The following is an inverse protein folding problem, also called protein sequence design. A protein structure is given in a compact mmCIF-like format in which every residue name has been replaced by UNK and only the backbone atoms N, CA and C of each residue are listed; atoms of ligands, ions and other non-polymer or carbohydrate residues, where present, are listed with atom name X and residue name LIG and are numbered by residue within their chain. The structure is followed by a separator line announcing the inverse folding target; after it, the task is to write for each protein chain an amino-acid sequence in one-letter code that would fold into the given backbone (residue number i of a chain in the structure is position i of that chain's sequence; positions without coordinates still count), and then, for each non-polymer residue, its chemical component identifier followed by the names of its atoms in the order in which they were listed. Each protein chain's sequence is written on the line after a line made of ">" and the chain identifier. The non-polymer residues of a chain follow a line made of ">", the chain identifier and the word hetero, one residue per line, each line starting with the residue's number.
data_IF_099980434016
#
_entry.id   IF_099980434016
#
_cell.length_a   1.000
_cell.length_b   1.000
_cell.length_c   1.000
_cell.angle_alpha   90.00
_cell.angle_beta   90.00
_cell.angle_gamma   90.00
#
_symmetry.space_group_name_H-M   'P 1'
#
loop_
_entity.id
_entity.type
_entity.pdbx_description
1 polymer ?
#
# COMPACT_ATOMS: atom_id res chain seq x y z
N UNK A 1 7.18 -2.72 -41.64
CA UNK A 1 6.88 -4.04 -41.22
C UNK A 1 7.30 -4.36 -39.95
N UNK A 2 6.47 -4.17 -38.77
CA UNK A 2 5.78 -5.28 -38.22
C UNK A 2 7.19 -6.49 -37.25
N UNK A 3 7.21 -5.61 -36.22
CA UNK A 3 7.81 -6.86 -34.88
C UNK A 3 7.47 -6.69 -33.74
N UNK A 4 6.58 -8.06 -33.53
CA UNK A 4 5.04 -7.75 -32.24
C UNK A 4 5.98 -7.85 -30.70
N UNK A 5 4.81 -6.50 -30.14
CA UNK A 5 5.09 -7.04 -28.70
C UNK A 5 4.37 -7.56 -27.77
N UNK A 6 4.97 -8.80 -26.84
CA UNK A 6 4.01 -10.00 -26.17
C UNK A 6 3.68 -8.91 -25.18
N UNK A 7 2.28 -8.96 -25.08
CA UNK A 7 1.16 -8.26 -24.65
C UNK A 7 1.02 -9.61 -23.31
N UNK A 8 1.76 -8.95 -22.32
CA UNK A 8 1.71 -9.90 -21.00
C UNK A 8 0.60 -9.66 -20.47
N UNK A 9 -0.67 -10.51 -21.04
CA UNK A 9 -2.50 -10.55 -20.12
C UNK A 9 -1.81 -11.24 -18.33
N UNK A 10 -1.81 -10.20 -17.65
CA UNK A 10 -1.72 -10.15 -16.49
C UNK A 10 -3.13 -9.52 -15.59
N UNK A 11 -4.06 -10.63 -16.43
CA UNK A 11 -5.32 -10.41 -15.07
C UNK A 11 -5.10 -10.45 -13.92
N UNK A 12 -4.96 -9.25 -13.70
CA UNK A 12 -5.02 -8.81 -11.91
C UNK A 12 -6.51 -9.66 -11.14
N UNK A 13 -5.99 -10.65 -10.24
CA UNK A 13 -6.90 -10.99 -9.47
C UNK A 13 -7.48 -9.44 -8.48
N UNK A 14 -8.45 -8.97 -8.10
CA UNK A 14 -8.91 -8.13 -7.60
C UNK A 14 -8.30 -8.14 -6.18
N UNK A 15 -7.40 -7.45 -5.69
CA UNK A 15 -6.95 -7.22 -4.45
C UNK A 15 -8.07 -6.62 -3.18
N UNK A 16 -9.34 -6.85 -3.67
CA UNK A 16 -10.11 -6.27 -2.74
C UNK A 16 -11.07 -7.82 -2.33
N UNK A 17 -10.19 -8.93 -2.19
CA UNK A 17 -10.83 -10.26 -1.81
C UNK A 17 -10.44 -10.44 -0.25
N UNK A 18 -11.51 -10.83 0.44
CA UNK A 18 -11.67 -11.34 1.52
C UNK A 18 -10.91 -12.54 1.88
N UNK A 19 -9.84 -12.78 2.82
CA UNK A 19 -9.39 -14.26 2.61
C UNK A 19 -10.57 -15.28 3.27
N UNK A 20 -11.12 -15.79 2.28
CA UNK A 20 -12.21 -17.14 2.79
C UNK A 20 -11.24 -17.98 3.82
N UNK A 21 -11.84 -18.29 5.01
CA UNK A 21 -10.99 -19.24 5.90
C UNK A 21 -11.87 -20.20 5.56
N UNK A 22 -10.88 -21.24 4.97
CA UNK A 22 -11.35 -23.05 4.65
C UNK A 22 -10.58 -23.67 4.13
N UNK A 23 -9.46 -24.10 5.01
CA UNK A 23 -8.76 -24.70 4.72
C UNK A 23 -8.33 -25.70 6.50
N UNK A 24 -8.97 -26.64 6.67
CA UNK A 24 -8.85 -27.65 7.14
C UNK A 24 -7.54 -27.43 8.81
N UNK A 25 -8.23 -27.55 9.87
CA UNK A 25 -7.75 -27.92 11.22
C UNK A 25 -6.65 -29.10 10.77
N UNK A 26 -5.34 -28.68 11.13
CA UNK A 26 -4.53 -29.43 10.46
C UNK A 26 -2.72 -29.42 11.08
N UNK A 27 -2.63 -28.00 12.02
CA UNK A 27 -1.99 -27.70 12.19
C UNK A 27 -1.81 -27.08 13.84
N UNK A 28 -2.01 -28.08 14.95
CA UNK A 28 -2.04 -28.69 16.28
C UNK A 28 -1.32 -29.90 16.09
N UNK A 29 -0.29 -30.31 16.49
CA UNK A 29 0.34 -31.44 17.00
C UNK A 29 1.38 -31.90 15.78
N UNK A 30 2.59 -31.84 15.91
CA UNK A 30 3.60 -33.07 16.03
C UNK A 30 5.51 -32.20 15.68
N UNK A 31 5.52 -31.75 17.23
CA UNK A 31 6.99 -31.91 17.37
C UNK A 31 7.86 -32.84 17.04
N UNK A 32 8.97 -32.57 15.44
CA UNK A 32 10.30 -33.02 15.16
C UNK A 32 10.59 -32.68 14.06
N UNK A 33 12.01 -31.49 13.88
CA UNK A 33 12.54 -31.43 12.90
C UNK A 33 12.04 -30.04 12.12
N UNK A 34 12.33 -29.32 12.09
CA UNK A 34 12.72 -28.32 10.67
C UNK A 34 11.84 -26.99 10.44
N UNK A 35 10.67 -27.07 10.96
CA UNK A 35 8.94 -26.36 10.52
C UNK A 35 9.20 -24.97 10.91
N UNK A 36 9.42 -24.01 10.67
CA UNK A 36 9.76 -22.44 11.05
C UNK A 36 7.74 -22.21 11.69
N UNK A 37 7.65 -22.09 12.69
CA UNK A 37 5.97 -21.79 12.84
C UNK A 37 5.75 -20.12 13.01
N UNK A 38 5.40 -19.74 12.01
CA UNK A 38 4.80 -18.22 11.62
C UNK A 38 3.96 -18.11 12.93
N UNK A 39 3.85 -17.03 13.74
CA UNK A 39 2.93 -16.34 14.90
C UNK A 39 3.00 -14.68 14.38
N UNK A 40 1.19 -14.39 14.63
CA UNK A 40 1.27 -12.84 14.95
C UNK A 40 2.20 -12.17 16.08
N UNK A 41 2.37 -11.04 16.36
CA UNK A 41 3.05 -10.62 17.41
C UNK A 41 1.90 -10.52 18.47
N UNK A 42 1.16 -10.29 18.52
CA UNK A 42 -0.18 -10.35 19.53
C UNK A 42 -0.85 -12.08 19.98
N UNK A 43 0.28 -12.71 19.20
CA UNK A 43 -0.69 -14.30 19.42
C UNK A 43 -1.83 -14.63 18.96
N UNK A 44 -2.88 -13.76 18.73
CA UNK A 44 -3.89 -13.21 18.09
C UNK A 44 -4.88 -14.00 17.32
N UNK A 45 -5.27 -14.91 16.73
CA UNK A 45 -5.76 -15.30 15.53
C UNK A 45 -7.19 -13.93 14.91
N UNK A 46 -6.82 -13.27 13.78
CA UNK A 46 -7.98 -12.18 13.65
C UNK A 46 -9.27 -12.40 12.92
N UNK A 47 -9.46 -13.67 12.94
CA UNK A 47 -10.36 -14.10 11.82
C UNK A 47 -10.11 -13.34 10.41
N UNK A 48 -11.09 -14.08 9.49
CA UNK A 48 -11.14 -13.04 7.71
C UNK A 48 -11.05 -11.37 7.86
N UNK A 49 -10.04 -11.29 7.38
CA UNK A 49 -9.99 -9.73 7.26
C UNK A 49 -8.89 -9.23 6.29
N UNK A 50 -9.49 -7.71 5.32
CA UNK A 50 -8.96 -7.41 4.02
C UNK A 50 -7.65 -6.65 4.09
N UNK A 51 -7.00 -7.25 3.20
CA UNK A 51 -5.47 -7.18 2.90
C UNK A 51 -5.23 -5.71 3.37
N UNK A 52 -5.52 -4.84 3.53
CA UNK A 52 -5.40 -3.31 3.77
C UNK A 52 -5.39 -2.90 5.22
N UNK A 53 -6.35 -4.40 6.20
CA UNK A 53 -6.27 -4.12 7.69
C UNK A 53 -4.99 -5.17 8.26
N UNK A 54 -4.62 -6.50 7.23
CA UNK A 54 -3.30 -6.79 7.51
C UNK A 54 -1.95 -5.90 7.58
N UNK A 55 -1.78 -5.05 6.71
CA UNK A 55 -0.78 -4.02 6.22
C UNK A 55 -0.97 -3.05 7.18
N UNK A 56 -1.70 -2.51 7.77
CA UNK A 56 -2.58 -1.63 8.71
C UNK A 56 -1.94 -1.95 10.57
N UNK A 57 -1.82 -3.30 10.50
CA UNK A 57 -1.84 -4.27 11.87
C UNK A 57 -0.65 -4.95 11.92
N UNK A 58 0.36 -4.84 10.75
CA UNK A 58 1.64 -5.14 10.49
C UNK A 58 0.96 -7.18 11.01
N UNK A 59 0.47 -7.93 10.36
CA UNK A 59 0.00 -9.24 10.70
C UNK A 59 0.66 -10.45 9.63
N UNK A 60 2.00 -10.59 10.56
CA UNK A 60 2.56 -11.59 10.25
C UNK A 60 2.27 -12.85 9.36
N UNK A 61 1.26 -13.37 9.94
CA UNK A 61 0.22 -14.95 9.30
C UNK A 61 -0.32 -14.40 7.92
N UNK A 62 -1.22 -13.23 7.90
CA UNK A 62 -1.34 -12.65 6.61
C UNK A 62 -0.64 -12.71 5.57
N UNK A 63 1.13 -11.83 5.77
CA UNK A 63 1.66 -11.62 4.87
C UNK A 63 2.39 -12.66 4.23
N UNK A 64 3.11 -13.78 5.39
CA UNK A 64 3.13 -15.23 5.18
C UNK A 64 2.31 -15.85 3.77
N UNK A 65 0.76 -16.08 4.08
CA UNK A 65 -0.06 -16.48 3.07
C UNK A 65 -0.20 -15.42 1.95
N UNK A 66 -0.09 -14.29 1.93
CA UNK A 66 -0.09 -13.50 0.89
C UNK A 66 1.15 -13.99 0.05
N UNK A 67 2.16 -14.51 0.71
CA UNK A 67 3.60 -14.39 0.30
C UNK A 67 3.40 -16.02 -0.84
N UNK A 68 3.14 -16.88 0.45
CA UNK A 68 2.90 -18.12 -0.26
C UNK A 68 2.07 -18.19 -1.54
N UNK A 69 0.93 -17.84 -1.28
CA UNK A 69 -0.19 -17.45 -2.72
C UNK A 69 0.50 -17.13 -4.12
N UNK A 70 0.98 -15.23 -3.81
CA UNK A 70 2.32 -15.00 -5.14
C UNK A 70 3.01 -15.99 -5.35
N UNK A 71 3.71 -16.33 -4.90
CA UNK A 71 5.05 -16.94 -4.63
C UNK A 71 6.33 -16.02 -4.31
N UNK A 72 7.25 -16.57 -3.59
CA UNK A 72 8.10 -15.91 -3.24
C UNK A 72 8.84 -15.29 -4.39
N UNK A 73 9.30 -16.09 -5.92
CA UNK A 73 9.99 -15.14 -6.83
C UNK A 73 9.60 -14.18 -7.28
N UNK A 74 8.34 -13.73 -7.42
CA UNK A 74 7.90 -12.24 -7.29
C UNK A 74 8.33 -11.63 -6.67
N UNK A 75 8.39 -11.71 -5.42
CA UNK A 75 8.36 -10.78 -3.93
C UNK A 75 9.85 -10.66 -3.78
N UNK A 76 10.61 -11.69 -4.41
CA UNK A 76 12.38 -11.05 -4.34
C UNK A 76 12.30 -10.05 -5.31
N UNK A 77 11.99 -10.61 -6.51
CA UNK A 77 11.83 -9.65 -7.45
C UNK A 77 12.05 -8.31 -7.39
N UNK A 78 10.39 -7.86 -7.09
CA UNK A 78 10.22 -7.08 -6.62
C UNK A 78 11.07 -5.84 -5.74
N UNK A 79 11.99 -6.82 -4.79
CA UNK A 79 12.53 -6.13 -3.76
C UNK A 79 14.08 -5.49 -4.43
N UNK A 80 14.18 -6.34 -5.49
CA UNK A 80 15.43 -6.32 -6.18
C UNK A 80 15.29 -5.16 -7.18
N UNK A 81 14.28 -5.31 -7.96
CA UNK A 81 13.77 -3.92 -8.83
C UNK A 81 13.51 -2.30 -7.55
N UNK A 82 13.29 -2.36 -6.55
CA UNK A 82 13.13 -1.32 -5.86
C UNK A 82 14.73 -0.70 -5.46
N UNK A 83 15.53 -1.67 -5.46
CA UNK A 83 16.88 -1.58 -4.91
C UNK A 83 17.23 -1.88 -3.20
N UNK A 84 16.11 -2.64 -2.45
CA UNK A 84 15.83 -2.90 -1.41
C UNK A 84 17.32 -4.30 -0.81
N UNK A 85 17.44 -5.14 -1.59
CA UNK A 85 18.00 -6.13 -1.85
C UNK A 85 18.00 -7.41 -2.78
N UNK A 86 19.11 -8.25 -2.43
CA UNK A 86 18.85 -9.73 -3.59
C UNK A 86 18.46 -10.73 -2.41
N UNK A 87 17.53 -11.79 -2.51
CA UNK A 87 17.42 -12.23 -1.72
C UNK A 87 16.93 -13.66 -2.08
N UNK A 88 17.30 -14.60 -1.84
CA UNK A 88 17.15 -16.09 -1.85
C UNK A 88 15.09 -16.16 -1.82
N UNK A 89 14.39 -17.19 -2.36
CA UNK A 89 12.60 -16.70 -2.47
C UNK A 89 12.36 -17.65 -1.54
N UNK A 90 12.96 -17.49 0.27
CA UNK A 90 12.13 -18.10 1.06
C UNK A 90 10.94 -17.25 1.49
N UNK A 91 10.24 -17.61 2.23
CA UNK A 91 9.01 -17.16 3.37
C UNK A 91 9.50 -16.20 4.39
N UNK A 92 10.48 -17.12 4.88
CA UNK A 92 11.23 -15.83 5.99
C UNK A 92 11.23 -14.11 5.22
N UNK A 93 11.91 -14.21 4.29
CA UNK A 93 11.77 -12.85 3.76
C UNK A 93 10.32 -12.16 3.14
N UNK A 94 9.55 -12.78 3.23
CA UNK A 94 8.45 -11.57 3.95
C UNK A 94 8.21 -11.17 4.73
N UNK A 95 8.89 -11.80 5.74
CA UNK A 95 8.80 -11.41 7.31
C UNK A 95 9.92 -10.24 7.73
N UNK A 96 10.99 -9.84 6.81
CA UNK A 96 12.31 -8.76 7.16
C UNK A 96 13.19 -9.58 7.48
N UNK A 97 13.51 -11.13 6.87
CA UNK A 97 14.60 -11.99 7.48
C UNK A 97 15.93 -11.10 6.24
N UNK A 98 15.83 -10.07 6.02
CA UNK A 98 16.44 -10.38 4.92
C UNK A 98 17.54 -8.44 5.73
N UNK A 99 18.39 -8.62 5.48
CA UNK A 99 19.48 -7.51 6.07
C UNK A 99 19.35 -6.12 4.40
N UNK A 100 19.53 -4.84 4.99
CA UNK A 100 19.43 -4.06 4.23
C UNK A 100 20.07 -2.95 4.77
N UNK A 101 20.44 -1.58 4.59
CA UNK A 101 20.81 -0.49 4.74
C UNK A 101 19.42 0.63 5.11
N UNK A 102 19.27 2.02 5.95
CA UNK A 102 18.41 3.07 5.90
C UNK A 102 18.13 3.66 4.75
N UNK A 103 19.25 4.03 3.95
CA UNK A 103 19.45 4.16 2.42
C UNK A 103 18.47 3.98 1.73
N UNK A 104 18.76 2.37 1.67
CA UNK A 104 18.34 1.47 0.26
C UNK A 104 16.40 1.28 0.87
N UNK A 105 16.07 1.26 2.50
CA UNK A 105 14.83 1.60 2.64
C UNK A 105 14.07 2.41 2.47
N UNK A 106 14.57 3.97 2.85
CA UNK A 106 13.93 5.24 2.16
C UNK A 106 13.80 5.33 0.99
N UNK A 107 14.88 5.18 -0.13
CA UNK A 107 14.49 4.88 -1.00
C UNK A 107 13.57 4.15 -2.40
N UNK A 108 13.48 3.14 -1.53
CA UNK A 108 12.53 2.33 -1.99
C UNK A 108 10.60 2.72 -1.65
N UNK A 109 10.86 3.77 -0.21
CA UNK A 109 9.60 4.04 0.25
C UNK A 109 9.12 5.26 -0.37
N UNK A 110 10.46 6.39 -0.99
CA UNK A 110 10.32 7.10 -1.90
C UNK A 110 10.04 6.75 -3.07
N UNK A 111 9.96 5.51 -4.08
CA UNK A 111 9.33 4.84 -5.29
C UNK A 111 8.15 5.00 -5.11
N UNK A 112 7.53 4.55 -3.72
CA UNK A 112 5.85 4.45 -4.00
C UNK A 112 5.16 5.93 -3.90
N UNK A 113 6.02 6.95 -2.94
CA UNK A 113 5.58 8.32 -2.96
C UNK A 113 5.87 8.89 -4.64
N UNK A 114 6.82 8.43 -5.47
CA UNK A 114 7.03 9.33 -6.69
C UNK A 114 6.33 8.29 -7.68
N UNK A 115 5.47 7.52 -7.45
CA UNK A 115 4.19 7.20 -8.28
C UNK A 115 4.74 5.53 -9.04
N UNK A 116 5.78 5.27 -8.13
CA UNK A 116 6.50 3.67 -8.52
C UNK A 116 7.62 4.39 -9.88
N UNK A 117 8.38 5.60 -9.72
CA UNK A 117 9.73 6.00 -10.65
C UNK A 117 10.74 5.93 -9.50
N UNK A 118 12.10 5.08 -10.16
CA UNK A 118 13.40 5.30 -9.45
C UNK A 118 13.48 6.29 -9.03
N UNK A 119 13.78 6.30 -7.87
CA UNK A 119 14.93 7.67 -7.51
C UNK A 119 16.54 6.67 -7.07
N UNK A 120 17.48 7.82 -7.11
CA UNK A 120 18.88 7.65 -7.30
C UNK A 120 18.86 8.70 -5.93
N UNK A 121 19.41 8.13 -5.04
CA UNK A 121 19.90 9.01 -3.59
C UNK A 121 21.14 9.29 -3.67
N UNK A 122 21.24 10.91 -3.94
CA UNK A 122 22.72 11.71 -3.91
C UNK A 122 22.60 12.50 -2.56
N UNK A 123 23.70 12.58 -2.19
CA UNK A 123 24.59 13.50 -1.05
C UNK A 123 24.78 14.87 -1.71
N UNK A 124 25.51 14.65 -2.77
CA UNK A 124 26.17 16.14 -3.43
C UNK A 124 25.32 16.24 -4.33
N UNK A 125 25.28 17.88 -5.20
CA UNK A 125 24.33 18.16 -6.18
C UNK A 125 25.41 18.38 -6.97
N UNK A 126 26.31 18.58 -6.83
CA UNK A 126 27.07 19.49 -7.89
C UNK A 126 28.62 19.93 -7.28
N UNK A 127 29.49 19.53 -8.15
CA UNK A 127 30.88 19.98 -8.08
C UNK A 127 31.73 21.39 -8.63
N UNK A 128 31.60 22.19 -8.47
CA UNK A 128 32.80 23.78 -9.01
C UNK A 128 33.97 23.57 -9.24
N UNK A 129 34.83 24.51 -9.85
CA UNK A 129 35.78 25.01 -9.66
C UNK A 129 35.87 25.95 -8.65
N UNK A 130 37.66 26.74 -9.07
CA UNK A 130 37.44 27.90 -8.36
C UNK A 130 36.79 28.97 -9.90
N UNK A 131 36.99 28.72 -10.51
CA UNK A 131 36.30 29.62 -11.62
C UNK A 131 34.47 29.34 -11.77
N UNK A 132 33.84 28.88 -10.90
CA UNK A 132 32.79 28.45 -11.23
C UNK A 132 32.05 27.47 -12.09
N UNK A 133 32.84 26.90 -12.60
CA UNK A 133 32.76 25.87 -13.70
C UNK A 133 32.45 24.42 -13.38
N UNK A 134 31.27 24.15 -13.47
CA UNK A 134 30.52 22.90 -13.10
C UNK A 134 31.36 21.66 -13.21
N UNK A 135 32.03 20.61 -12.89
CA UNK A 135 33.08 19.52 -12.88
C UNK A 135 31.98 18.09 -13.03
N UNK A 136 31.16 18.38 -11.73
CA UNK A 136 30.54 17.17 -11.65
C UNK A 136 28.94 17.61 -11.29
N UNK A 137 28.12 16.85 -11.39
CA UNK A 137 26.36 16.97 -11.49
C UNK A 137 26.14 15.68 -11.15
N UNK A 138 25.19 15.90 -9.98
CA UNK A 138 23.80 14.45 -9.96
C UNK A 138 22.95 14.78 -10.59
N UNK A 139 22.01 15.50 -11.19
CA UNK A 139 21.43 15.53 -11.83
C UNK A 139 21.71 15.67 -13.04
N UNK A 140 21.41 14.95 -14.26
CA UNK A 140 21.94 14.75 -15.48
C UNK A 140 20.82 14.89 -16.75
N UNK A 141 19.75 15.18 -15.77
CA UNK A 141 18.66 15.59 -16.73
C UNK A 141 18.54 16.43 -18.19
N UNK A 142 18.35 16.59 -18.95
CA UNK A 142 18.31 17.72 -19.86
C UNK A 142 17.57 18.54 -20.07
N UNK A 143 17.89 19.76 -19.77
CA UNK A 143 17.42 21.45 -19.48
C UNK A 143 17.50 21.86 -20.80
N UNK A 144 16.95 21.81 -21.63
CA UNK A 144 16.63 22.79 -22.26
C UNK A 144 16.04 24.06 -22.55
N UNK A 145 16.69 24.94 -23.03
CA UNK A 145 16.40 26.38 -22.45
C UNK A 145 16.55 27.04 -21.27
N UNK A 146 17.67 26.01 -20.46
CA UNK A 146 17.74 26.30 -18.98
C UNK A 146 19.06 27.52 -18.65
N UNK A 147 19.58 27.68 -20.12
CA UNK A 147 20.76 28.37 -20.02
C UNK A 147 20.77 29.66 -20.54
N UNK A 148 19.44 30.79 -20.79
CA UNK A 148 19.49 31.43 -21.09
C UNK A 148 19.51 32.65 -20.95
N UNK A 149 20.38 33.53 -21.33
CA UNK A 149 21.69 34.87 -20.95
C UNK A 149 20.66 35.40 -20.26
N UNK A 150 19.25 35.76 -21.01
CA UNK A 150 17.94 36.25 -20.23
C UNK A 150 16.89 36.05 -20.33
N UNK A 151 16.47 35.81 -19.26
CA UNK A 151 14.69 35.34 -18.74
C UNK A 151 13.94 36.15 -19.63
N UNK A 152 13.12 35.35 -20.96
CA UNK A 152 11.65 35.62 -21.77
C UNK A 152 10.46 36.27 -20.65
N UNK A 153 10.70 36.26 -19.27
CA UNK A 153 9.11 36.09 -18.81
C UNK A 153 8.24 34.74 -18.85
N UNK A 154 8.93 33.93 -19.55
CA UNK A 154 7.86 32.63 -19.95
C UNK A 154 8.20 31.89 -18.53
N UNK A 155 7.33 30.65 -18.82
CA UNK A 155 7.18 29.78 -17.07
C UNK A 155 8.25 28.87 -17.10
N UNK A 156 9.32 28.95 -16.23
CA UNK A 156 10.73 28.11 -15.90
C UNK A 156 10.46 27.15 -16.55
N UNK A 157 11.62 26.48 -17.81
CA UNK A 157 11.25 25.06 -18.35
C UNK A 157 11.57 24.26 -17.32
N UNK A 158 10.69 23.23 -16.83
CA UNK A 158 11.07 22.24 -16.51
C UNK A 158 11.51 20.69 -16.80
N UNK A 159 12.17 20.54 -16.15
CA UNK A 159 13.51 19.35 -17.26
C UNK A 159 12.35 18.40 -17.17
N UNK A 160 12.69 17.49 -17.94
CA UNK A 160 11.62 16.19 -18.36
C UNK A 160 12.56 15.01 -17.05
N UNK A 161 11.25 14.68 -16.73
CA UNK A 161 12.01 13.35 -15.79
C UNK A 161 11.83 12.13 -16.49
N UNK A 162 13.34 11.71 -16.81
CA UNK A 162 13.17 10.92 -17.31
C UNK A 162 13.74 9.27 -16.56
N UNK A 163 12.97 9.17 -15.61
CA UNK A 163 12.96 8.07 -14.20
C UNK A 163 12.43 7.55 -14.65
N UNK A 164 13.33 5.27 -14.45
CA UNK A 164 12.29 4.56 -15.02
C UNK A 164 11.43 4.20 -14.18
N UNK A 165 10.57 3.88 -14.86
CA UNK A 165 8.99 2.89 -14.09
C UNK A 165 9.83 1.92 -13.16
N UNK A 166 9.49 1.37 -12.33
CA UNK A 166 9.59 0.68 -11.48
C UNK A 166 8.59 -0.28 -11.02
N UNK A 167 7.43 0.23 -10.81
CA UNK A 167 6.08 -0.44 -10.32
C UNK A 167 5.32 0.81 -10.98
N UNK A 168 4.08 0.03 -11.47
CA UNK A 168 2.98 0.53 -12.16
C UNK A 168 2.53 1.73 -11.12
N UNK A 169 2.48 2.67 -11.41
CA UNK A 169 1.79 4.01 -10.74
C UNK A 169 0.57 3.88 -9.80
N UNK A 170 -0.19 2.73 -10.60
CA UNK A 170 -1.89 2.81 -9.73
C UNK A 170 -1.55 1.80 -8.80
N UNK A 171 -0.53 0.66 -9.10
CA UNK A 171 0.25 -0.06 -7.66
C UNK A 171 0.81 0.77 -6.57
N UNK A 172 1.55 1.88 -7.32
CA UNK A 172 2.01 2.26 -5.97
C UNK A 172 1.46 3.40 -5.32
N UNK A 173 0.65 3.91 -5.88
CA UNK A 173 -0.77 4.68 -4.93
C UNK A 173 -1.46 3.72 -4.45
N UNK A 174 -2.36 2.57 -4.72
CA UNK A 174 -2.87 1.62 -4.13
C UNK A 174 -1.86 0.76 -3.12
N UNK A 175 -1.03 0.89 -2.58
CA UNK A 175 -0.36 0.56 -1.88
C UNK A 175 0.34 1.80 -0.85
N UNK A 176 0.80 3.03 -1.70
CA UNK A 176 0.76 4.08 -0.51
C UNK A 176 -0.80 4.47 0.13
N UNK A 177 -1.85 4.44 -0.56
CA UNK A 177 -2.90 4.53 0.34
C UNK A 177 -3.45 3.00 1.43
N UNK A 178 -2.96 2.08 1.17
CA UNK A 178 -2.83 1.12 2.44
C UNK A 178 -2.05 1.82 3.66
N UNK A 179 -0.84 2.12 3.42
CA UNK A 179 0.04 2.69 4.22
C UNK A 179 -0.02 4.09 5.16
N UNK A 180 -0.99 4.32 3.84
CA UNK A 180 -1.84 5.57 5.06
C UNK A 180 -2.59 5.68 6.20
N UNK A 181 -3.32 4.07 6.05
CA UNK A 181 -4.42 3.28 7.29
C UNK A 181 -3.19 3.09 8.25
N UNK A 182 -1.63 2.80 7.91
CA UNK A 182 -0.83 3.01 9.65
C UNK A 182 -1.19 4.07 10.52
N UNK A 183 -0.34 5.43 9.59
CA UNK A 183 -0.72 6.23 10.11
C UNK A 183 -2.20 6.96 11.08
N UNK A 184 -3.04 6.44 10.17
CA UNK A 184 -4.47 7.00 10.61
C UNK A 184 -5.45 5.60 11.53
N UNK A 185 -4.72 4.70 11.60
CA UNK A 185 -5.99 3.48 12.12
C UNK A 185 -4.54 2.24 12.61
N UNK A 186 -2.98 2.39 12.27
CA UNK A 186 -2.47 1.30 12.49
C UNK A 186 -1.77 1.25 13.74
N UNK A 187 -0.07 1.10 13.14
CA UNK A 187 0.44 1.32 14.24
C UNK A 187 1.09 2.30 14.08
N UNK A 188 1.01 3.23 13.70
CA UNK A 188 1.91 4.17 13.81
C UNK A 188 1.31 5.71 13.74
N UNK A 189 0.17 5.38 14.88
CA UNK A 189 -1.18 6.31 15.24
C UNK A 189 -0.44 7.91 16.10
N UNK A 190 0.44 7.58 16.22
CA UNK A 190 1.35 8.65 16.74
C UNK A 190 1.61 9.84 15.85
N UNK A 191 1.32 9.84 14.90
CA UNK A 191 1.71 10.35 13.99
C UNK A 191 1.08 11.66 13.61
N UNK A 192 -0.61 10.90 13.96
CA UNK A 192 -1.76 11.68 13.37
C UNK A 192 -1.92 13.11 13.68
N UNK A 193 -1.13 13.74 14.71
CA UNK A 193 -1.11 14.86 15.33
C UNK A 193 -0.59 15.80 14.38
N UNK A 194 0.50 15.16 13.95
CA UNK A 194 1.43 16.27 12.46
C UNK A 194 0.00 17.06 11.63
N UNK A 195 -1.17 16.63 11.71
CA UNK A 195 -2.11 17.31 11.06
C UNK A 195 -1.96 17.05 9.14
N UNK A 196 -1.67 15.92 8.74
CA UNK A 196 -1.58 16.42 7.05
C UNK A 196 -1.21 14.60 7.04
N UNK A 197 -1.45 14.51 5.32
CA UNK A 197 -1.70 13.13 4.74
C UNK A 197 0.10 12.36 4.91
N UNK A 198 0.06 11.37 5.57
CA UNK A 198 1.63 10.60 5.66
C UNK A 198 1.23 9.37 5.54
N UNK A 199 2.08 8.65 4.79
CA UNK A 199 2.28 7.39 5.00
C UNK A 199 3.46 6.39 5.94
N UNK A 200 3.17 5.49 5.89
CA UNK A 200 4.28 4.94 6.18
C UNK A 200 4.28 3.20 7.41
N UNK A 201 5.47 2.76 7.63
CA UNK A 201 5.06 1.41 7.93
C UNK A 201 6.24 1.32 9.71
N UNK A 202 5.73 0.42 10.44
CA UNK A 202 6.92 -0.09 10.98
C UNK A 202 7.30 -1.35 11.17
N UNK A 203 8.27 -1.72 12.12
CA UNK A 203 9.33 -2.73 11.64
C UNK A 203 9.56 -3.36 13.34
N UNK A 204 9.79 -4.32 13.24
CA UNK A 204 10.14 -4.81 14.86
C UNK A 204 10.63 -6.14 14.68
N UNK A 205 11.75 -6.62 14.95
CA UNK A 205 12.38 -7.81 14.69
C UNK A 205 11.99 -8.94 15.57
N UNK A 206 11.96 -10.10 15.52
CA UNK A 206 11.70 -11.26 16.69
C UNK A 206 12.95 -10.84 17.99
N UNK A 207 12.23 -11.21 19.20
CA UNK A 207 13.28 -10.90 20.04
C UNK A 207 13.92 -9.36 20.06
N UNK A 208 12.76 -8.79 19.96
CA UNK A 208 13.26 -7.05 19.47
C UNK A 208 14.75 -6.66 19.89
N UNK A 209 15.58 -6.85 19.33
CA UNK A 209 16.57 -6.26 18.68
C UNK A 209 17.07 -4.85 17.58
N UNK A 210 15.89 -4.77 17.02
CA UNK A 210 15.78 -4.00 15.64
C UNK A 210 14.54 -3.40 16.31
N UNK A 211 14.33 -1.94 15.79
CA UNK A 211 13.18 -1.18 15.43
C UNK A 211 13.29 -0.24 14.56
N UNK A 212 12.10 -0.19 14.01
CA UNK A 212 11.68 0.68 12.47
C UNK A 212 11.24 1.71 12.35
N UNK A 213 11.30 2.49 11.87
CA UNK A 213 10.00 3.20 11.11
C UNK A 213 10.19 3.70 9.60
N UNK A 214 9.86 3.53 8.64
CA UNK A 214 10.05 4.27 7.42
C UNK A 214 8.60 4.59 7.25
N UNK A 215 8.55 5.52 6.35
CA UNK A 215 7.34 6.76 6.31
C UNK A 215 7.44 8.11 5.77
N UNK A 216 6.75 9.13 5.12
CA UNK A 216 6.67 10.86 4.98
C UNK A 216 5.16 10.92 4.24
N UNK A 217 5.86 12.11 3.94
CA UNK A 217 4.54 13.06 3.26
C UNK A 217 4.86 12.61 1.92
N UNK A 218 4.14 13.77 1.21
CA UNK A 218 4.35 13.84 -0.29
C UNK A 218 5.75 14.04 -0.62
N UNK A 219 6.36 15.40 0.02
CA UNK A 219 7.35 15.74 -0.26
C UNK A 219 8.54 15.34 0.79
N UNK A 220 8.39 14.66 1.61
CA UNK A 220 9.63 14.09 2.41
C UNK A 220 9.83 12.50 2.74
N UNK A 221 10.35 11.89 2.86
CA UNK A 221 10.20 10.45 2.90
C UNK A 221 11.41 10.21 3.99
N UNK A 222 11.30 10.09 5.27
CA UNK A 222 12.38 9.29 6.56
C UNK A 222 12.09 7.99 6.74
N UNK A 223 13.18 7.36 7.01
CA UNK A 223 13.25 6.44 7.67
C UNK A 223 14.43 6.52 8.84
N UNK A 224 14.20 5.61 10.56
CA UNK A 224 14.52 5.87 11.40
C UNK A 224 14.44 4.06 11.92
N UNK A 225 15.69 3.94 12.04
CA UNK A 225 16.49 1.99 12.51
C UNK A 225 17.14 3.12 13.84
N UNK A 226 16.74 1.97 14.96
CA UNK A 226 17.16 1.57 15.99
C UNK A 226 17.47 0.18 16.46
N UNK A 227 18.83 -0.25 16.71
CA UNK A 227 19.69 -0.92 17.37
C UNK A 227 20.81 -1.14 18.00
N UNK A 228 21.17 -2.34 18.68
CA UNK A 228 22.35 -1.96 19.59
C UNK A 228 23.36 -2.60 18.04
N UNK A 229 24.91 -1.97 18.32
CA UNK A 229 25.97 -2.45 17.12
C UNK A 229 26.17 -4.02 17.47
N UNK A 230 25.62 -4.34 18.54
CA UNK A 230 26.45 -5.58 19.14
C UNK A 230 24.28 -6.23 19.45
N UNK A 231 24.02 -7.12 18.63
CA UNK A 231 22.59 -7.56 18.66
C UNK A 231 22.50 -7.57 20.17
N UNK A 232 21.27 -7.36 20.95
CA UNK A 232 20.83 -7.45 21.70
C UNK A 232 19.48 -6.98 22.07
N UNK A 233 18.31 -8.09 23.12
CA UNK A 233 17.36 -7.60 22.95
C UNK A 233 17.05 -6.16 23.85
N UNK A 234 16.16 -5.34 22.94
CA UNK A 234 16.05 -3.91 23.52
C UNK A 234 14.82 -3.99 24.64
N UNK A 235 14.57 -5.27 25.04
CA UNK A 235 13.21 -5.18 26.52
C UNK A 235 11.82 -5.54 25.36
N UNK A 236 10.74 -6.31 26.03
CA UNK A 236 9.22 -6.52 25.17
C UNK A 236 8.79 -5.40 24.90
N UNK A 237 9.04 -4.51 25.62
CA UNK A 237 8.05 -2.87 24.88
C UNK A 237 8.62 -2.33 24.12
N UNK A 238 10.13 -2.76 23.21
CA UNK A 238 10.89 -2.08 21.97
C UNK A 238 9.88 -2.29 20.83
N UNK A 239 8.83 -1.74 20.41
CA UNK A 239 8.56 -1.99 19.02
C UNK A 239 8.34 -0.61 18.15
N UNK A 240 8.15 -0.75 17.26
CA UNK A 240 8.27 0.52 15.52
C UNK A 240 7.54 1.34 16.25
N UNK A 241 6.13 1.25 16.55
CA UNK A 241 5.28 1.93 17.23
C UNK A 241 5.64 2.49 18.44
N UNK A 242 6.46 2.48 19.32
CA UNK A 242 6.15 2.61 20.90
C UNK A 242 8.05 3.11 20.85
N UNK A 243 9.24 3.19 20.22
CA UNK A 243 9.98 3.98 19.97
C UNK A 243 10.13 4.65 18.84
N UNK A 244 10.38 3.93 17.60
CA UNK A 244 11.13 4.38 16.46
C UNK A 244 9.79 5.33 15.85
N UNK A 245 8.13 5.18 15.58
CA UNK A 245 7.47 6.11 15.25
C UNK A 245 7.27 7.58 16.36
N UNK A 246 7.26 7.45 17.63
CA UNK A 246 7.65 8.76 18.54
C UNK A 246 8.83 9.55 17.85
N UNK A 247 10.17 8.91 17.84
CA UNK A 247 11.54 9.37 17.82
C UNK A 247 11.04 10.21 16.24
N UNK A 248 10.69 9.56 14.82
CA UNK A 248 10.12 10.10 13.92
C UNK A 248 9.23 11.29 14.22
N UNK A 249 8.20 11.15 14.83
CA UNK A 249 7.38 12.05 15.24
C UNK A 249 8.26 13.72 15.64
N UNK A 250 9.42 13.29 16.54
CA UNK A 250 10.13 14.55 16.94
C UNK A 250 10.65 15.16 16.21
N UNK A 251 11.23 14.38 14.99
CA UNK A 251 12.03 15.10 13.97
C UNK A 251 11.14 15.89 12.87
N UNK A 252 10.12 14.86 12.50
CA UNK A 252 9.31 15.63 11.73
C UNK A 252 8.31 16.62 11.94
N UNK A 253 8.00 17.00 12.73
CA UNK A 253 7.82 18.16 13.66
C UNK A 253 8.20 19.27 13.42
N UNK A 254 9.77 19.11 13.63
CA UNK A 254 10.56 20.20 13.23
C UNK A 254 11.20 20.41 11.88
N UNK A 255 10.84 19.02 10.85
CA UNK A 255 11.45 19.36 9.51
C UNK A 255 10.42 19.47 8.83
N UNK A 256 9.10 19.26 8.91
CA UNK A 256 7.91 19.29 8.00
C UNK A 256 6.93 20.66 8.81
N UNK A 257 7.73 21.64 9.46
CA UNK A 257 7.01 23.21 10.33
C UNK A 257 6.42 23.86 8.77
N UNK A 258 7.42 24.18 8.22
CA UNK A 258 7.19 25.31 7.14
C UNK A 258 6.98 24.86 5.53
N UNK A 259 6.93 23.27 5.53
CA UNK A 259 6.58 22.72 4.43
C UNK A 259 4.88 22.72 3.93
N UNK A 260 4.23 23.11 3.12
CA UNK A 260 3.39 22.89 2.17
C UNK A 260 2.45 21.77 2.50
N UNK A 261 1.52 21.52 3.54
CA UNK A 261 0.26 20.32 3.36
C UNK A 261 0.09 19.81 2.04
N UNK A 262 0.88 18.98 1.35
CA UNK A 262 0.54 18.43 -0.18
C UNK A 262 -0.26 17.05 -0.12
N UNK A 263 -1.16 16.73 -0.54
CA UNK A 263 -2.32 15.20 -0.43
C UNK A 263 -1.25 14.26 -1.41
N UNK A 264 -1.48 13.43 -1.53
CA UNK A 264 -0.89 11.96 -2.58
C UNK A 264 -1.44 11.92 -3.95
N UNK A 265 -1.12 12.45 -4.63
CA UNK A 265 -2.09 12.86 -6.01
C UNK A 265 -1.80 11.21 -6.33
N UNK A 266 -3.73 10.97 -6.75
CA UNK A 266 -3.85 9.67 -7.65
C UNK A 266 -3.32 9.67 -8.94
N UNK A 267 -2.29 8.82 -9.77
CA UNK A 267 -2.13 8.97 -11.33
C UNK A 267 -4.08 8.43 -11.69
N UNK A 268 -3.96 8.93 -12.98
CA UNK A 268 -4.51 8.69 -14.05
C UNK A 268 -5.46 7.42 -14.27
N UNK A 269 -6.38 7.12 -14.40
CA UNK A 269 -6.69 5.74 -14.12
C UNK A 269 -7.75 5.23 -12.89
N UNK A 270 -6.91 5.33 -11.66
CA UNK A 270 -7.33 5.31 -10.09
C UNK A 270 -8.86 5.31 -10.26
N UNK A 271 -9.82 4.40 -9.73
CA UNK A 271 -11.07 4.46 -9.41
C UNK A 271 -10.96 4.20 -7.95
N UNK A 272 -11.37 5.30 -7.29
CA UNK A 272 -11.98 5.62 -5.58
C UNK A 272 -13.15 4.92 -5.68
N UNK A 273 -13.31 3.98 -4.72
CA UNK A 273 -14.95 3.32 -4.27
C UNK A 273 -14.79 3.21 -3.04
N UNK A 274 -16.07 3.84 -2.66
CA UNK A 274 -16.94 2.97 -1.11
C UNK A 274 -16.80 1.85 -0.83
N UNK A 275 -15.71 1.29 0.11
CA UNK A 275 -16.11 0.10 0.74
C UNK A 275 -16.43 -0.29 2.29
N UNK A 276 -17.06 -0.94 2.75
CA UNK A 276 -16.78 -1.76 4.01
C UNK A 276 -15.59 -2.02 4.48
N UNK A 277 -15.08 -1.63 5.26
CA UNK A 277 -13.42 -1.33 6.07
C UNK A 277 -13.39 -2.57 6.63
N UNK A 278 -14.41 -3.32 7.28
CA UNK A 278 -14.49 -5.02 7.54
C UNK A 278 -14.08 -5.92 6.61
N UNK A 279 -15.36 -6.07 5.65
CA UNK A 279 -15.74 -6.79 5.11
C UNK A 279 -14.94 -6.40 2.97
N UNK A 280 -15.03 -5.40 2.97
CA UNK A 280 -13.76 -5.26 1.84
C UNK A 280 -15.03 -4.75 0.43
N UNK A 281 -16.13 -5.09 1.00
CA UNK A 281 -17.51 -4.96 0.26
C UNK A 281 -17.73 -3.57 -0.71
N UNK A 282 -18.34 -2.75 -1.76
CA UNK A 282 -18.59 -2.04 -2.22
C UNK A 282 -19.81 -1.76 -1.28
N UNK A 283 -19.85 -0.24 -0.77
CA UNK A 283 -21.32 0.11 0.00
C UNK A 283 -21.64 1.31 -1.07
N UNK A 284 -23.15 1.27 -1.21
CA UNK A 284 -24.14 1.74 -1.61
C UNK A 284 -24.63 2.90 -0.76
N UNK A 285 -25.10 4.51 -1.13
CA UNK A 285 -25.53 5.02 0.06
C UNK A 285 -24.84 5.54 1.33
N UNK A 286 -23.93 5.09 1.55
CA UNK A 286 -23.19 5.60 3.00
C UNK A 286 -21.81 6.60 2.34
N UNK A 287 -21.78 7.36 3.35
CA UNK A 287 -20.51 7.89 3.46
C UNK A 287 -19.35 7.86 4.20
N UNK A 288 -18.15 7.91 3.70
CA UNK A 288 -17.09 8.32 5.44
C UNK A 288 -17.52 9.10 6.33
N UNK A 289 -17.43 9.19 7.69
CA UNK A 289 -18.03 10.01 8.52
C UNK A 289 -16.80 10.93 8.57
N UNK A 290 -15.55 11.11 8.27
CA UNK A 290 -14.45 11.71 7.82
C UNK A 290 -13.36 11.02 9.35
N UNK A 291 -14.19 10.79 9.86
CA UNK A 291 -13.33 9.75 11.38
C UNK A 291 -12.30 8.50 10.77
N UNK A 292 -11.15 8.67 11.69
CA UNK A 292 -9.90 7.55 11.15
C UNK A 292 -10.75 6.12 11.52
N UNK A 293 -11.62 6.14 12.05
CA UNK A 293 -12.02 4.70 12.50
C UNK A 293 -13.35 4.28 11.72
N UNK A 294 -13.99 4.92 10.99
CA UNK A 294 -15.18 4.87 9.70
C UNK A 294 -15.36 3.43 9.67
N UNK A 295 -16.42 2.91 9.64
CA UNK A 295 -16.62 1.83 8.89
C UNK A 295 -17.25 2.04 7.29
N UNK A 296 -16.90 3.14 6.74
CA UNK A 296 -17.00 2.71 5.22
C UNK A 296 -15.98 4.06 5.18
N UNK A 297 -14.68 4.05 3.83
CA UNK A 297 -13.77 4.15 3.90
C UNK A 297 -13.68 4.21 2.18
N UNK A 298 -12.74 5.28 1.68
CA UNK A 298 -12.26 5.36 0.11
C UNK A 298 -11.02 4.21 0.24
N UNK A 299 -11.35 3.93 -1.01
CA UNK A 299 -10.33 2.85 -1.38
C UNK A 299 -10.15 2.78 -3.06
N UNK A 300 -8.68 3.05 -3.19
CA UNK A 300 -8.33 3.10 -4.34
C UNK A 300 -8.17 1.97 -5.29
N UNK A 301 -8.82 1.32 -6.23
CA UNK A 301 -8.66 0.68 -7.46
C UNK A 301 -7.84 0.57 -8.33
N UNK A 302 -7.45 -0.02 -8.89
CA UNK A 302 -7.11 -0.20 -10.50
C UNK A 302 -8.27 -0.25 -11.39
N UNK A 303 -8.60 -0.23 -12.40
CA UNK A 303 -9.25 -0.15 -13.44
C UNK A 303 -9.91 -1.77 -13.53
N UNK A 304 -11.03 -2.63 -13.29
CA UNK A 304 -11.57 -3.73 -13.00
C UNK A 304 -11.32 -4.70 -12.45
N UNK A 305 -10.25 -4.20 -11.18
CA UNK A 305 -9.94 -4.67 -9.90
C UNK A 305 -11.16 -4.56 -8.83
N UNK A 306 -11.70 -3.68 -8.75
CA UNK A 306 -13.11 -3.08 -8.17
C UNK A 306 -13.91 -4.29 -7.76
N UNK A 307 -14.09 -4.73 -6.08
CA UNK A 307 -15.09 -5.50 -5.95
C UNK A 307 -16.55 -5.76 -6.96
N UNK A 308 -16.61 -6.50 -7.50
CA UNK A 308 -18.09 -6.70 -8.68
C UNK A 308 -19.18 -6.74 -7.64
N UNK A 309 -20.60 -6.33 -8.07
CA UNK A 309 -20.87 -6.35 -7.46
C UNK A 309 -21.81 -7.63 -6.74
N UNK A 310 -21.72 -7.76 -5.58
CA UNK A 310 -22.13 -8.95 -4.99
C UNK A 310 -23.63 -8.58 -5.46
N UNK A 311 -24.89 -8.91 -5.56
CA UNK A 311 -25.96 -8.93 -5.36
C UNK A 311 -27.07 -9.33 -4.23
N UNK A 312 -26.72 -8.88 -3.17
CA UNK A 312 -27.37 -9.65 -1.91
C UNK A 312 -28.26 -10.95 -2.21
N UNK A 313 -27.86 -11.88 -1.68
CA UNK A 313 -29.08 -13.44 -1.97
C UNK A 313 -30.15 -12.83 -1.92
N UNK A 314 -30.26 -11.71 -1.08
CA UNK A 314 -31.44 -11.16 -0.47
C UNK A 314 -32.26 -10.33 -1.43
N UNK A 315 -32.10 -9.63 -2.39
CA UNK A 315 -32.61 -9.12 -3.70
C UNK A 315 -32.70 -9.98 -4.69
N UNK A 316 -31.82 -10.94 -4.77
CA UNK A 316 -32.12 -11.90 -6.29
C UNK A 316 -33.46 -12.72 -5.25
N UNK A 317 -33.47 -12.77 -3.71
CA UNK A 317 -34.30 -13.81 -3.13
C UNK A 317 -36.08 -12.48 -3.82
N UNK A 318 -35.91 -11.21 -3.41
CA UNK A 318 -36.63 -10.26 -3.45
C UNK A 318 -37.37 -9.83 -4.54
N UNK A 319 -36.21 -10.25 -5.94
CA UNK A 319 -36.72 -10.25 -7.50
C UNK A 319 -36.98 -12.27 -8.17
N UNK A 320 -36.86 -12.57 -7.62
CA UNK A 320 -37.32 -14.24 -7.36
C UNK A 320 -38.40 -14.54 -6.60
N UNK A 321 -39.07 -13.45 -6.18
CA UNK A 321 -40.75 -13.56 -5.12
C UNK A 321 -41.51 -13.76 -6.60
N UNK A 322 -42.65 -14.54 -6.44
CA UNK A 322 -43.71 -14.24 -8.14
C UNK A 322 -44.05 -13.22 -7.86
N UNK A 323 -43.88 -12.38 -8.77
CA UNK A 323 -45.29 -11.32 -8.80
C UNK A 323 -46.65 -11.77 -8.73
N UNK A 324 -47.19 -12.04 -7.72
CA UNK A 324 -48.42 -11.98 -7.28
C UNK A 324 -49.02 -12.72 -8.94
N UNK A 325 -49.61 -13.64 -9.34
CA UNK A 325 -50.44 -14.06 -10.20
C UNK A 325 -51.32 -13.36 -11.10
N UNK A 326 -50.74 -12.66 -12.14
CA UNK A 326 -51.55 -11.65 -13.32
C UNK A 326 -52.51 -13.01 -13.34
N UNK A 327 -53.84 -12.27 -12.99
CA UNK A 327 -54.93 -12.58 -13.20
C UNK A 327 -54.86 -13.39 -14.63
N UNK A 328 -55.27 -14.42 -14.96
CA UNK A 328 -55.41 -14.56 -16.65
C UNK A 328 -56.52 -14.01 -16.80
N UNK A 329 -57.22 -13.88 -18.36
CA UNK A 329 -58.14 -12.81 -18.81
C UNK A 329 -59.38 -14.11 -18.73
N UNK A 330 -59.47 -15.78 -18.65
CA UNK A 330 -60.18 -16.34 -18.06
C UNK A 330 -60.69 -16.06 -16.38
N UNK A 331 -59.78 -15.66 -15.87
CA UNK A 331 -60.43 -15.36 -14.47
C UNK A 331 -61.59 -14.31 -14.73
N UNK A 332 -60.66 -13.50 -14.75
CA UNK A 332 -61.51 -11.83 -15.31
C UNK A 332 -62.89 -11.95 -15.57
N UNK A 333 -63.03 -12.72 -16.74
CA UNK A 333 -64.47 -13.22 -17.43
C UNK A 333 -65.29 -14.56 -16.25
N UNK A 334 -64.99 -15.12 -15.47
CA UNK A 334 -65.15 -15.85 -14.57
C UNK A 334 -66.13 -14.97 -13.79
N UNK A 335 -65.03 -14.16 -12.97
CA UNK A 335 -65.34 -12.84 -12.03
C UNK A 335 -66.50 -12.48 -12.41
N UNK A 336 -66.89 -12.03 -13.39
CA UNK A 336 -67.78 -10.93 -14.10
C UNK A 336 -69.29 -12.07 -14.31
N UNK A 337 -69.87 -12.52 -14.21
CA UNK A 337 -71.01 -13.44 -14.14
C UNK A 337 -71.21 -12.98 -15.80
N UNK A 338 -71.51 -14.22 -16.61
CA UNK A 338 -71.37 -14.19 -18.05
C UNK A 338 -72.68 -13.78 -18.54
N UNK A 339 -72.92 -13.17 -19.01
CA UNK A 339 -74.15 -12.76 -19.74
C UNK A 339 -73.58 -12.06 -21.47
N UNK A 340 -74.00 -13.00 -22.17
CA UNK A 340 -74.41 -11.87 -23.50
C UNK A 340 -74.72 -10.41 -23.62
#
# INVERSE_FOLDING_TARGET
>A
EHAERPVDDDRGRGHAAVERGGVNEGLEGRARLGQKCFRNFTGENAGQRTMRWGVEQSRNLMTVRTASQIGMDKVVRTAKVMGVGSYPPYLAYSLGAGETTVLKMVNAYSIFANQGRAVTPTLIDYVQDRNGKIIWRADKRPCEGCNMAQWDGQPMPRPRVRAKQVIDAMTAYQMLHIMEGVVERGTATVLRDLGRPMFGKTGTSSGPTNVWFVGGSADMVGGLYLGFDNPKPMGSYAQGGTIAAPIFHGFAVRAMKDMPVVPFQAPAGIRMIRIDRKTGRKVFGAWPDGSYYSSVIWEAFKPESEPRRTIRREEIAKRAAPTARATTDSEFLQSRDGIY
#
